data_IF_534394592441
#
_entry.id   IF_534394592441
#
_cell.length_a   1.000
_cell.length_b   1.000
_cell.length_c   1.000
_cell.angle_alpha   90.00
_cell.angle_beta   90.00
_cell.angle_gamma   90.00
#
_symmetry.space_group_name_H-M   'P 1'
#
loop_
_entity.id
_entity.type
_entity.pdbx_description
1 polymer ?
#
# COMPACT_ATOMS: atom_id res chain seq x y z
N UNK A 1 12.65 -16.22 8.94
CA UNK A 1 11.27 -17.60 8.79
C UNK A 1 10.20 -17.28 8.76
N UNK A 2 8.95 -18.43 7.79
CA UNK A 2 7.99 -18.38 7.70
C UNK A 2 7.31 -19.83 8.06
N UNK A 3 5.81 -19.92 8.38
CA UNK A 3 4.92 -20.72 8.70
C UNK A 3 4.32 -21.43 7.08
N UNK A 4 3.80 -22.58 6.23
CA UNK A 4 3.84 -23.25 5.19
C UNK A 4 2.04 -23.05 5.45
N UNK A 5 1.72 -23.10 4.15
CA UNK A 5 0.01 -22.25 3.85
C UNK A 5 -0.51 -22.85 4.35
N UNK A 6 -1.85 -22.76 4.93
CA UNK A 6 -3.15 -23.24 5.55
C UNK A 6 -4.42 -23.24 4.78
N UNK A 7 -3.74 -23.53 3.35
CA UNK A 7 -4.68 -23.86 2.61
C UNK A 7 -5.06 -25.22 1.97
N UNK A 8 -6.35 -25.58 0.94
CA UNK A 8 -6.99 -26.92 1.10
C UNK A 8 -6.61 -26.93 -0.49
N UNK A 9 -6.18 -26.61 -0.92
CA UNK A 9 -5.62 -27.00 -2.60
C UNK A 9 -7.01 -27.27 -3.48
N UNK A 10 -7.78 -26.28 -3.55
CA UNK A 10 -9.00 -26.89 -3.89
C UNK A 10 -10.05 -27.94 -4.09
N UNK A 11 -9.24 -28.64 -2.48
CA UNK A 11 -9.93 -29.62 -1.79
C UNK A 11 -9.26 -30.62 -1.99
N UNK A 12 -7.80 -30.87 -2.19
CA UNK A 12 -6.70 -31.56 -2.86
C UNK A 12 -6.48 -31.81 -1.41
N UNK A 13 -6.59 -31.06 -0.12
CA UNK A 13 -5.80 -31.73 0.81
C UNK A 13 -6.95 -31.64 2.42
N UNK A 14 -6.56 -32.40 2.64
CA UNK A 14 -7.82 -32.84 3.48
C UNK A 14 -7.63 -32.31 4.63
N UNK A 15 -8.76 -32.10 5.63
CA UNK A 15 -9.02 -31.66 6.77
C UNK A 15 -7.64 -32.29 7.88
N UNK A 16 -7.37 -33.23 7.76
CA UNK A 16 -6.58 -33.93 8.71
C UNK A 16 -4.78 -33.59 8.34
N UNK A 17 -5.12 -33.80 6.81
CA UNK A 17 -3.08 -32.84 6.46
C UNK A 17 -3.28 -31.75 6.85
N UNK A 18 -4.63 -30.28 7.15
CA UNK A 18 -4.43 -29.34 7.09
C UNK A 18 -4.23 -28.92 8.82
N UNK A 19 -4.75 -30.24 9.96
CA UNK A 19 -4.30 -29.89 10.64
C UNK A 19 -2.83 -29.92 10.91
N UNK A 20 -2.36 -31.43 10.46
CA UNK A 20 -1.02 -31.32 10.79
C UNK A 20 -0.31 -30.49 10.31
N UNK A 21 -0.43 -29.73 9.21
CA UNK A 21 -0.08 -28.51 8.92
C UNK A 21 0.07 -27.77 9.83
N UNK A 22 -1.19 -27.04 10.51
CA UNK A 22 -1.38 -26.26 11.65
C UNK A 22 -0.29 -26.84 12.67
N UNK A 23 -0.29 -27.83 13.56
CA UNK A 23 0.47 -28.35 14.27
C UNK A 23 2.07 -27.80 13.81
N UNK A 24 2.57 -28.08 12.73
CA UNK A 24 4.27 -28.00 12.33
C UNK A 24 4.10 -26.61 11.96
N UNK A 25 2.98 -25.65 12.28
CA UNK A 25 3.08 -24.26 12.06
C UNK A 25 3.19 -23.50 13.35
N UNK A 26 2.67 -23.92 14.01
CA UNK A 26 2.75 -23.72 15.62
C UNK A 26 4.50 -24.22 16.44
N UNK A 27 4.77 -25.20 15.48
CA UNK A 27 6.53 -25.50 15.87
C UNK A 27 7.34 -24.55 15.59
N UNK A 28 7.13 -24.25 14.15
CA UNK A 28 7.65 -22.57 13.80
C UNK A 28 7.44 -21.74 14.70
N UNK A 29 6.25 -20.79 15.14
CA UNK A 29 6.00 -19.65 16.00
C UNK A 29 6.73 -20.00 17.38
N UNK A 30 6.64 -21.49 17.77
CA UNK A 30 7.29 -21.56 19.28
C UNK A 30 8.70 -20.82 18.80
N UNK A 31 9.75 -21.36 17.77
CA UNK A 31 11.03 -21.90 17.50
C UNK A 31 10.83 -20.32 17.33
N UNK A 32 10.50 -19.39 16.86
CA UNK A 32 10.71 -17.85 16.32
C UNK A 32 10.45 -17.42 17.85
N UNK A 33 9.85 -17.26 18.32
CA UNK A 33 9.51 -16.82 19.69
C UNK A 33 10.34 -16.88 21.12
N UNK A 34 11.01 -18.46 20.87
CA UNK A 34 11.68 -18.41 21.53
C UNK A 34 13.03 -17.52 21.98
N UNK A 35 13.24 -16.88 20.89
CA UNK A 35 14.58 -15.15 20.38
C UNK A 35 13.82 -14.55 19.85
N UNK A 36 14.15 -13.20 20.31
CA UNK A 36 13.95 -12.15 19.94
C UNK A 36 14.35 -11.77 18.67
N UNK A 37 15.83 -12.20 18.48
CA UNK A 37 16.31 -11.57 17.49
C UNK A 37 15.57 -12.62 15.69
N UNK A 38 14.97 -13.07 15.97
CA UNK A 38 14.19 -13.94 14.60
C UNK A 38 12.86 -13.96 14.39
N UNK A 39 12.79 -13.12 12.85
CA UNK A 39 11.84 -12.78 12.28
C UNK A 39 10.71 -14.06 11.91
N UNK A 40 9.81 -13.77 12.11
CA UNK A 40 8.59 -14.95 11.10
C UNK A 40 7.70 -13.84 10.57
N UNK A 41 7.86 -14.12 8.97
CA UNK A 41 6.46 -14.04 8.05
C UNK A 41 5.96 -14.92 8.33
N UNK A 42 4.53 -14.62 8.64
CA UNK A 42 3.61 -15.74 9.11
C UNK A 42 2.52 -16.11 7.88
N UNK A 43 3.26 -16.50 7.28
CA UNK A 43 2.49 -16.53 6.21
C UNK A 43 0.94 -17.65 6.41
N UNK A 44 0.43 -18.24 7.08
CA UNK A 44 -0.08 -18.89 7.40
C UNK A 44 -1.30 -17.67 7.98
N UNK A 45 -1.08 -17.38 9.28
CA UNK A 45 -1.61 -16.12 9.98
C UNK A 45 -2.71 -15.20 8.97
N UNK A 46 -1.70 -14.37 7.72
CA UNK A 46 -1.86 -13.43 7.21
C UNK A 46 -3.13 -13.77 6.31
N UNK A 47 -2.65 -15.38 6.05
CA UNK A 47 -4.34 -15.26 5.04
C UNK A 47 -5.23 -16.20 5.63
N UNK A 48 -5.17 -16.37 6.57
CA UNK A 48 -6.62 -16.64 7.50
C UNK A 48 -7.12 -15.98 7.91
N UNK A 49 -6.93 -14.57 7.91
CA UNK A 49 -7.87 -13.22 8.12
C UNK A 49 -8.17 -12.44 6.78
N UNK A 50 -9.08 -11.58 7.13
CA UNK A 50 -9.50 -10.64 5.89
C UNK A 50 -9.56 -9.33 6.19
N UNK A 51 -9.34 -8.20 5.41
CA UNK A 51 -8.75 -6.79 5.48
C UNK A 51 -9.32 -6.24 6.70
N UNK A 52 -10.85 -7.18 6.72
CA UNK A 52 -12.03 -6.57 8.20
C UNK A 52 -11.57 -7.56 9.08
N UNK A 53 -10.62 -7.94 9.52
CA UNK A 53 -10.74 -8.79 10.41
C UNK A 53 -11.15 -10.33 11.04
N UNK A 54 -11.82 -10.59 9.73
CA UNK A 54 -12.92 -11.43 9.55
C UNK A 54 -11.79 -12.99 9.61
N UNK A 55 -12.14 -13.73 10.30
CA UNK A 55 -11.05 -15.05 10.89
C UNK A 55 -11.75 -16.00 10.12
N UNK A 56 -10.89 -17.23 9.12
CA UNK A 56 -11.21 -18.10 9.01
C UNK A 56 -10.85 -19.40 9.55
N UNK A 57 -11.84 -20.40 9.83
CA UNK A 57 -11.94 -21.68 10.42
C UNK A 57 -12.02 -23.42 9.71
N UNK A 58 -10.95 -23.93 10.48
CA UNK A 58 -11.57 -25.29 9.49
C UNK A 58 -11.70 -26.21 11.03
N UNK A 59 -12.60 -27.46 10.77
CA UNK A 59 -12.78 -28.28 11.96
C UNK A 59 -12.48 -29.68 11.42
N UNK A 60 -11.05 -30.97 11.99
CA UNK A 60 -10.88 -31.88 12.15
C UNK A 60 -10.73 -32.58 13.25
N UNK A 61 -11.88 -33.72 13.53
CA UNK A 61 -11.53 -34.48 14.88
C UNK A 61 -11.82 -33.65 16.48
N UNK A 62 -12.79 -32.86 16.11
CA UNK A 62 -13.11 -31.75 17.31
C UNK A 62 -12.25 -30.91 17.70
N UNK A 63 -10.94 -30.66 16.85
CA UNK A 63 -9.91 -29.64 17.06
C UNK A 63 -10.60 -28.53 15.59
N UNK A 64 -11.11 -27.60 16.28
CA UNK A 64 -11.03 -26.32 15.24
C UNK A 64 -9.96 -25.43 15.32
N UNK A 65 -9.27 -25.10 14.35
CA UNK A 65 -7.84 -24.12 13.84
C UNK A 65 -8.19 -23.08 13.05
N UNK A 66 -7.44 -22.30 13.18
CA UNK A 66 -7.33 -21.08 12.12
C UNK A 66 -6.92 -21.66 10.46
N UNK A 67 -7.76 -21.45 9.27
CA UNK A 67 -7.60 -21.60 7.74
C UNK A 67 -7.57 -20.57 7.01
N UNK A 68 -7.38 -20.75 5.62
CA UNK A 68 -7.10 -19.80 4.68
C UNK A 68 -9.10 -19.26 4.92
N UNK A 69 -9.31 -17.95 4.65
CA UNK A 69 -10.23 -16.88 4.34
C UNK A 69 -10.97 -17.76 2.88
N UNK A 70 -12.51 -17.74 2.54
CA UNK A 70 -12.34 -17.58 0.99
C UNK A 70 -12.31 -16.51 0.32
N UNK A 71 -12.04 -15.39 1.00
CA UNK A 71 -11.73 -14.39 -0.46
C UNK A 71 -10.12 -14.62 -1.07
N UNK A 72 -9.14 -14.64 0.14
CA UNK A 72 -8.13 -15.20 0.61
C UNK A 72 -7.53 -16.30 -0.55
N UNK A 73 -8.77 -17.52 -0.39
CA UNK A 73 -8.26 -18.49 -1.28
C UNK A 73 -9.19 -17.86 -2.75
N UNK A 74 -10.09 -17.95 -2.72
CA UNK A 74 -10.50 -17.87 -4.25
C UNK A 74 -10.73 -16.26 -4.63
N UNK A 75 -11.01 -16.37 -5.76
CA UNK A 75 -11.14 -17.25 -7.38
C UNK A 75 -9.23 -17.46 -7.28
N UNK A 76 -9.20 -18.85 -7.93
CA UNK A 76 -7.78 -18.68 -8.16
C UNK A 76 -7.50 -18.34 -9.71
N UNK A 77 -6.42 -17.16 -9.58
CA UNK A 77 -5.95 -17.39 -10.70
C UNK A 77 -4.93 -17.84 -11.39
N UNK A 78 -3.87 -18.35 -10.51
CA UNK A 78 -2.39 -18.81 -10.78
C UNK A 78 -2.46 -19.43 -9.29
N UNK A 79 -2.17 -20.77 -9.30
CA UNK A 79 -1.07 -21.24 -8.24
C UNK A 79 -2.41 -21.61 -7.02
N UNK A 80 -2.02 -21.47 -5.65
CA UNK A 80 -2.66 -21.49 -4.36
C UNK A 80 -3.65 -20.82 -3.81
N UNK A 81 -4.02 -19.50 -4.21
CA UNK A 81 -4.71 -18.41 -3.37
C UNK A 81 -5.14 -16.97 -4.50
N UNK A 82 -5.95 -16.73 -4.13
CA UNK A 82 -6.62 -15.76 -4.98
C UNK A 82 -5.59 -14.36 -4.99
N UNK A 83 -5.87 -13.30 -5.82
CA UNK A 83 -5.09 -12.07 -6.18
C UNK A 83 -5.64 -11.25 -4.75
N UNK A 84 -6.47 -11.45 -3.96
CA UNK A 84 -6.38 -10.82 -2.78
C UNK A 84 -5.73 -11.46 -2.02
N UNK A 85 -5.20 -12.41 -1.73
CA UNK A 85 -4.48 -13.43 -0.60
C UNK A 85 -2.89 -12.53 -1.04
N UNK A 86 -2.77 -12.71 -2.35
CA UNK A 86 -1.17 -12.47 -3.29
C UNK A 86 -1.05 -10.81 -2.44
N UNK A 87 -1.98 -9.72 -2.62
CA UNK A 87 -2.09 -8.59 -2.75
C UNK A 87 -1.35 -8.17 -0.73
N UNK A 88 -2.23 -9.55 -0.15
CA UNK A 88 -2.35 -9.63 1.37
C UNK A 88 -0.80 -9.50 1.86
N UNK A 89 0.01 -10.26 1.30
CA UNK A 89 1.25 -11.19 1.62
C UNK A 89 2.25 -9.91 1.18
N UNK A 90 2.07 -9.20 -0.35
CA UNK A 90 2.94 -8.42 -1.12
C UNK A 90 2.79 -7.07 0.52
N UNK A 91 1.34 -7.04 1.04
CA UNK A 91 1.40 -5.76 1.80
C UNK A 91 2.20 -6.20 2.90
N UNK A 92 2.30 -7.48 3.58
CA UNK A 92 2.29 -7.55 5.21
C UNK A 92 4.76 -8.06 4.92
N UNK A 93 4.88 -8.28 3.18
CA UNK A 93 6.09 -8.59 3.26
C UNK A 93 6.83 -6.97 3.19
N UNK A 94 6.17 -6.15 2.28
CA UNK A 94 6.89 -4.89 2.45
C UNK A 94 6.40 -4.46 4.08
N UNK A 95 5.49 -4.04 4.40
CA UNK A 95 5.57 -3.74 5.75
C UNK A 95 6.88 -4.35 6.76
N UNK A 96 7.50 -5.43 6.81
CA UNK A 96 7.86 -6.55 7.57
C UNK A 96 9.55 -5.79 6.77
N UNK A 97 9.93 -5.48 5.58
CA UNK A 97 11.46 -5.23 5.13
C UNK A 97 11.30 -3.94 5.71
N UNK A 98 10.32 -2.84 5.39
CA UNK A 98 10.43 -1.87 5.91
C UNK A 98 10.47 -1.55 7.73
N UNK A 99 10.28 -2.26 8.19
CA UNK A 99 10.56 -2.48 9.78
C UNK A 99 11.68 -2.87 10.13
N UNK A 100 12.48 -4.04 9.34
CA UNK A 100 14.02 -4.69 9.16
C UNK A 100 14.64 -3.17 8.51
N UNK A 101 14.02 -2.51 7.60
CA UNK A 101 15.29 -1.34 7.38
C UNK A 101 15.01 -0.46 8.10
N UNK A 102 14.35 -0.44 9.90
CA UNK A 102 14.64 0.71 10.43
C UNK A 102 13.93 1.79 10.33
N UNK A 103 12.34 1.56 9.18
CA UNK A 103 11.45 2.33 9.18
C UNK A 103 10.72 2.65 10.87
N UNK A 104 11.06 2.29 12.00
CA UNK A 104 10.68 2.10 12.78
C UNK A 104 10.07 3.79 13.38
N UNK A 105 8.80 3.74 14.05
CA UNK A 105 7.80 4.98 14.15
C UNK A 105 8.09 6.11 13.27
N UNK A 106 8.79 6.02 11.73
CA UNK A 106 7.95 6.68 10.87
C UNK A 106 6.63 6.57 10.75
N UNK A 107 5.72 7.56 11.66
CA UNK A 107 5.01 8.33 10.93
C UNK A 107 4.86 9.16 9.78
N UNK A 108 4.40 8.49 8.52
CA UNK A 108 3.85 9.29 7.30
C UNK A 108 3.01 9.84 7.84
N UNK A 109 3.35 11.65 8.20
CA UNK A 109 2.57 12.49 8.38
C UNK A 109 1.34 12.71 7.42
N UNK A 110 0.84 11.73 6.65
CA UNK A 110 -0.22 10.75 5.89
C UNK A 110 -1.73 10.91 6.93
N UNK A 111 -2.46 11.56 7.15
CA UNK A 111 -3.51 10.76 8.54
C UNK A 111 -4.16 10.27 7.23
N UNK A 112 -4.74 9.26 6.96
CA UNK A 112 -5.70 8.89 6.36
C UNK A 112 -7.08 9.65 6.14
N UNK A 113 -7.25 10.56 7.38
CA UNK A 113 -8.47 11.19 6.49
C UNK A 113 -8.39 12.62 7.70
N UNK A 114 -7.97 14.01 7.05
CA UNK A 114 -9.03 14.38 6.55
C UNK A 114 -9.43 14.97 4.92
N UNK A 115 -10.33 15.41 4.79
CA UNK A 115 -10.89 16.02 3.36
C UNK A 115 -9.83 17.08 3.10
N UNK A 116 -8.61 17.32 3.10
CA UNK A 116 -8.21 18.47 3.20
C UNK A 116 -8.99 19.08 1.68
N UNK A 117 -8.74 20.36 1.95
CA UNK A 117 -9.54 21.01 0.53
C UNK A 117 -8.57 21.39 -0.31
N UNK A 118 -9.01 20.94 -1.89
CA UNK A 118 -8.14 21.05 -2.82
C UNK A 118 -7.50 22.29 -2.52
N UNK A 119 -5.97 22.42 -2.13
CA UNK A 119 -5.80 23.64 -2.18
C UNK A 119 -5.02 24.31 -3.72
N UNK A 120 -5.33 23.32 -5.11
CA UNK A 120 -5.28 23.66 -6.35
C UNK A 120 -5.81 22.45 -7.43
N UNK A 121 -6.70 23.27 -8.37
CA UNK A 121 -6.88 22.89 -9.04
C UNK A 121 -5.90 22.84 -10.28
N UNK A 122 -5.49 21.66 -11.25
CA UNK A 122 -4.72 21.65 -12.62
C UNK A 122 -5.76 21.31 -13.84
N UNK A 123 -5.27 22.28 -14.85
CA UNK A 123 -5.88 22.25 -16.28
C UNK A 123 -4.69 21.93 -16.89
N UNK A 124 -4.74 20.97 -18.41
CA UNK A 124 -3.60 20.98 -18.90
C UNK A 124 -4.55 21.36 -20.42
N UNK A 125 -3.77 22.17 -21.04
CA UNK A 125 -4.23 22.40 -22.78
C UNK A 125 -3.27 23.14 -23.64
N UNK A 126 -3.04 22.22 -24.06
CA UNK A 126 -2.24 22.59 -25.85
C UNK A 126 -0.69 23.15 -25.35
N UNK A 127 -0.53 22.47 -24.31
CA UNK A 127 0.85 22.16 -23.81
C UNK A 127 1.17 23.31 -22.68
N UNK A 128 -0.03 23.78 -22.56
CA UNK A 128 0.21 25.22 -21.08
C UNK A 128 -0.31 24.21 -19.88
N UNK A 129 0.26 23.82 -18.60
CA UNK A 129 -0.50 23.51 -17.67
C UNK A 129 -0.68 24.97 -16.71
N UNK A 130 -1.90 24.81 -16.56
CA UNK A 130 -2.22 25.98 -15.47
C UNK A 130 -3.02 25.33 -14.24
N UNK A 131 -2.28 25.82 -13.24
CA UNK A 131 -2.31 25.95 -12.04
C UNK A 131 -3.24 27.13 -11.18
N UNK A 132 -4.30 26.57 -10.80
CA UNK A 132 -5.42 27.67 -9.95
C UNK A 132 -5.54 27.16 -8.88
N UNK A 133 -5.11 28.18 -7.86
CA UNK A 133 -5.50 28.50 -6.63
C UNK A 133 -7.17 28.29 -6.02
N UNK A 134 -7.55 27.83 -5.14
CA UNK A 134 -8.71 27.57 -4.86
C UNK A 134 -8.98 28.22 -3.74
N UNK A 135 -8.13 29.19 -3.72
CA UNK A 135 -7.43 30.69 -2.22
C UNK A 135 -6.88 31.15 -2.77
N UNK A 136 -7.05 32.81 -3.20
CA UNK A 136 -6.16 33.44 -3.23
C UNK A 136 -5.13 34.78 -2.06
N UNK A 137 -5.82 33.99 -1.19
CA UNK A 137 -4.72 34.47 0.23
C UNK A 137 -3.72 34.00 0.34
N UNK A 138 -3.12 32.45 -0.48
CA UNK A 138 -2.10 31.84 -0.34
C UNK A 138 -0.78 32.22 -0.79
N UNK A 139 -0.20 32.48 -0.23
CA UNK A 139 1.61 32.92 -0.70
C UNK A 139 2.61 31.48 -0.42
N UNK A 140 3.16 31.21 -1.70
CA UNK A 140 4.04 30.20 -1.77
C UNK A 140 4.65 29.56 -2.82
N UNK A 141 4.83 28.49 -3.04
CA UNK A 141 5.51 28.17 -4.45
C UNK A 141 4.53 27.18 -4.94
N UNK A 142 4.40 27.01 -6.61
CA UNK A 142 3.93 25.84 -6.82
C UNK A 142 5.17 24.67 -8.00
N UNK A 143 5.91 23.65 -7.59
CA UNK A 143 6.69 23.22 -8.53
C UNK A 143 6.47 21.86 -8.88
N UNK A 144 6.84 22.06 -10.22
CA UNK A 144 6.79 20.43 -11.28
C UNK A 144 7.77 19.62 -10.71
N UNK A 145 7.54 18.46 -10.98
CA UNK A 145 8.51 17.46 -10.32
C UNK A 145 8.48 16.13 -11.55
N UNK A 146 9.23 15.66 -11.78
CA UNK A 146 9.32 14.05 -12.16
C UNK A 146 8.80 13.18 -11.34
N UNK A 147 8.62 12.29 -11.90
CA UNK A 147 8.33 10.91 -11.09
C UNK A 147 9.30 10.34 -10.34
N UNK A 148 10.60 10.34 -10.64
CA UNK A 148 12.04 10.34 -9.75
C UNK A 148 11.95 11.01 -8.70
N UNK A 149 11.40 12.33 -8.34
CA UNK A 149 11.47 13.28 -7.46
C UNK A 149 12.70 14.84 -8.10
N UNK A 150 12.87 14.85 -9.34
CA UNK A 150 13.36 15.74 -9.67
C UNK A 150 12.76 16.86 -10.35
N UNK A 151 13.18 17.99 -9.49
CA UNK A 151 12.38 19.07 -10.20
C UNK A 151 12.84 19.74 -11.56
N UNK A 152 11.43 19.98 -12.52
CA UNK A 152 11.36 20.79 -13.23
C UNK A 152 11.91 22.23 -13.52
N UNK A 153 10.58 22.41 -13.06
CA UNK A 153 10.04 23.89 -12.84
C UNK A 153 9.48 24.44 -11.81
N UNK A 154 9.58 25.76 -11.11
CA UNK A 154 8.93 26.44 -9.96
C UNK A 154 8.47 27.51 -9.50
N UNK A 155 7.32 27.87 -9.65
CA UNK A 155 6.66 29.09 -9.78
C UNK A 155 6.68 29.58 -8.21
N UNK A 156 6.47 31.12 -8.08
CA UNK A 156 5.95 31.69 -6.72
C UNK A 156 4.66 32.08 -7.27
N UNK A 157 3.85 31.67 -5.87
CA UNK A 157 1.87 31.86 -5.99
C UNK A 157 1.85 33.37 -6.06
N UNK A 158 2.02 34.04 -7.47
CA UNK A 158 1.24 35.30 -7.34
C UNK A 158 0.09 35.56 -8.46
N UNK A 159 -0.70 35.32 -7.07
CA UNK A 159 -2.49 35.58 -7.53
C UNK A 159 -2.80 34.45 -7.52
N UNK A 160 -3.68 34.25 -8.57
CA UNK A 160 -4.89 32.65 -8.17
C UNK A 160 -4.48 32.19 -9.34
N UNK A 161 -3.70 32.05 -9.63
CA UNK A 161 -3.37 31.27 -11.14
C UNK A 161 -1.48 31.45 -11.37
N UNK A 162 -1.33 29.91 -11.76
CA UNK A 162 0.61 29.49 -12.00
C UNK A 162 0.31 28.83 -13.36
N UNK A 163 1.11 29.60 -14.46
CA UNK A 163 1.45 28.83 -15.23
C UNK A 163 2.55 27.58 -15.77
N UNK A 164 2.63 27.08 -16.32
CA UNK A 164 3.49 26.18 -16.69
C UNK A 164 3.85 25.88 -18.51
N UNK A 165 5.05 25.92 -19.19
CA UNK A 165 5.40 25.69 -20.42
C UNK A 165 5.59 24.37 -20.26
N UNK A 166 5.31 23.34 -21.04
CA UNK A 166 5.23 21.67 -21.01
C UNK A 166 5.74 21.48 -22.36
N UNK A 167 5.63 22.54 -23.57
CA UNK A 167 6.37 22.59 -24.80
C UNK A 167 7.36 21.24 -24.59
N UNK A 168 8.77 21.08 -23.91
CA UNK A 168 9.87 21.06 -24.26
C UNK A 168 9.63 19.78 -23.07
N UNK A 169 8.89 19.33 -22.43
CA UNK A 169 8.50 18.44 -21.55
C UNK A 169 7.95 17.11 -22.09
N UNK A 170 8.80 15.70 -21.97
CA UNK A 170 8.42 14.71 -22.51
C UNK A 170 6.50 14.57 -22.10
N UNK A 171 6.32 13.59 -22.84
CA UNK A 171 4.63 12.87 -22.29
C UNK A 171 4.94 12.06 -21.30
N UNK A 172 4.47 11.98 -20.37
CA UNK A 172 4.72 11.33 -19.06
C UNK A 172 3.91 11.82 -17.46
N UNK A 173 4.28 10.92 -16.38
CA UNK A 173 3.53 11.39 -15.61
C UNK A 173 4.36 11.66 -14.59
N UNK A 174 3.89 12.72 -13.82
CA UNK A 174 4.42 13.78 -12.93
C UNK A 174 3.85 14.59 -12.10
N UNK A 175 4.25 15.20 -11.22
CA UNK A 175 3.73 15.64 -10.03
C UNK A 175 3.35 17.11 -9.51
N UNK A 176 2.66 17.69 -9.21
CA UNK A 176 2.38 18.90 -8.95
C UNK A 176 2.46 19.13 -7.20
N UNK A 177 3.88 19.73 -6.62
CA UNK A 177 3.61 20.39 -4.99
C UNK A 177 3.05 21.94 -5.07
N UNK A 178 2.20 22.06 -4.37
CA UNK A 178 1.91 23.27 -4.03
C UNK A 178 2.03 23.97 -2.74
N UNK A 179 3.22 24.49 -2.12
CA UNK A 179 3.67 24.55 -0.59
C UNK A 179 3.06 25.93 -0.94
N UNK A 180 2.23 26.06 0.71
CA UNK A 180 2.00 27.53 0.90
C UNK A 180 1.99 27.62 2.33
N UNK A 181 2.01 29.05 2.47
CA UNK A 181 1.57 29.12 4.48
C UNK A 181 0.81 28.74 4.85
N UNK A 182 -0.28 28.13 4.40
CA UNK A 182 -1.04 26.99 5.02
C UNK A 182 -1.33 25.44 4.92
N UNK A 183 -0.29 25.12 4.16
CA UNK A 183 -0.08 23.98 3.99
C UNK A 183 0.79 23.46 2.66
N UNK A 184 0.71 22.08 2.55
CA UNK A 184 1.46 21.79 1.50
C UNK A 184 0.11 20.47 0.44
N UNK A 185 -0.25 20.53 -0.81
CA UNK A 185 -0.52 19.47 -1.69
C UNK A 185 0.35 19.16 -2.92
N UNK A 186 0.41 18.12 -3.03
CA UNK A 186 0.84 17.16 -4.23
C UNK A 186 -0.49 16.74 -5.01
N UNK A 187 -0.29 17.00 -6.61
CA UNK A 187 -1.37 15.82 -7.37
C UNK A 187 -0.71 15.63 -8.32
N UNK A 188 -0.65 14.21 -8.76
CA UNK A 188 -0.31 13.88 -9.71
C UNK A 188 -1.21 14.21 -11.21
N UNK A 189 -0.07 14.17 -12.12
CA UNK A 189 -0.79 14.33 -14.04
C UNK A 189 -0.20 13.75 -15.03
N UNK A 190 -0.78 13.77 -15.81
CA UNK A 190 -0.55 13.49 -17.12
C UNK A 190 -0.27 14.38 -18.26
N UNK A 191 1.44 14.43 -18.83
CA UNK A 191 1.53 15.38 -19.81
C UNK A 191 0.99 14.68 -20.96
N UNK A 192 0.27 14.87 -22.16
CA UNK A 192 0.36 13.97 -23.38
C UNK A 192 1.36 14.78 -24.41
#
# INVERSE_FOLDING_TARGET
FTTAPQDNFEGKISNEALFQGHRKNEHIRDFVKADENRILFDYADILCYDDDGTRGSVTWNNNTFPGITAKNAYPINMGHISDAGNLRLAKAMWWMLARIAGWDDVKTNIDDSEIVPDLFRAMIESKILSIQMLDTAYSGTVSLYSLQGSMLDSKQINGDTCVFDTSQIPPGVYIIVARTNSGSQSKKIVLL
#
